data_IF_288582868069
#
_entry.id   IF_288582868069
#
_cell.length_a   1.000
_cell.length_b   1.000
_cell.length_c   1.000
_cell.angle_alpha   90.00
_cell.angle_beta   90.00
_cell.angle_gamma   90.00
#
_symmetry.space_group_name_H-M   'P 1'
#
loop_
_entity.id
_entity.type
_entity.pdbx_description
1 polymer ?
#
# COMPACT_ATOMS: atom_id res chain seq x y z
N UNK A 1 -0.81 -12.74 -8.43
CA UNK A 1 -0.30 -11.47 -9.27
C UNK A 1 -1.70 -10.44 -9.41
N UNK A 2 -2.97 -10.93 -10.14
CA UNK A 2 -4.13 -10.26 -10.14
C UNK A 2 -4.49 -9.09 -9.24
N UNK A 3 -3.73 -9.40 -7.47
CA UNK A 3 -4.55 -8.42 -6.95
C UNK A 3 -3.47 -7.11 -6.50
N UNK A 4 -2.76 -7.35 -7.14
CA UNK A 4 -1.61 -6.28 -7.31
C UNK A 4 -1.96 -5.21 -8.12
N UNK A 5 -2.36 -5.67 -9.63
CA UNK A 5 -2.78 -4.69 -10.30
C UNK A 5 -4.52 -4.55 -10.15
N UNK A 6 -5.40 -4.86 -9.41
CA UNK A 6 -6.32 -4.25 -8.71
C UNK A 6 -6.33 -3.16 -7.77
N UNK A 7 -4.98 -3.25 -6.72
CA UNK A 7 -4.76 -2.22 -6.00
C UNK A 7 -3.46 -1.30 -6.35
N UNK A 8 -3.13 -1.49 -7.50
CA UNK A 8 -2.62 -0.64 -8.76
C UNK A 8 -3.68 0.79 -9.25
N UNK A 9 -4.55 0.50 -9.67
CA UNK A 9 -5.52 0.93 -10.80
C UNK A 9 -6.69 1.73 -9.50
N UNK A 10 -6.95 1.29 -8.28
CA UNK A 10 -7.46 1.82 -7.24
C UNK A 10 -6.64 2.81 -6.77
N UNK A 11 -5.49 2.60 -6.76
CA UNK A 11 -4.69 3.65 -6.18
C UNK A 11 -4.09 4.77 -7.04
N UNK A 12 -4.80 4.49 -8.42
CA UNK A 12 -4.08 5.39 -9.28
C UNK A 12 -5.77 6.59 -9.41
N UNK A 13 -6.87 5.68 -9.44
CA UNK A 13 -7.84 6.47 -9.24
C UNK A 13 -7.87 7.20 -8.18
N UNK A 14 -7.80 6.98 -6.59
CA UNK A 14 -8.10 7.62 -6.21
C UNK A 14 -6.52 9.08 -6.10
N UNK A 15 -5.70 8.99 -6.39
CA UNK A 15 -4.99 10.13 -6.60
C UNK A 15 -5.27 11.10 -7.43
N UNK A 16 -6.24 10.79 -8.25
CA UNK A 16 -6.86 11.40 -9.33
C UNK A 16 -8.45 12.19 -8.33
N UNK A 17 -8.55 11.54 -7.74
CA UNK A 17 -9.69 12.06 -6.97
C UNK A 17 -9.82 12.80 -6.10
N UNK A 18 -10.24 14.18 -5.90
CA UNK A 18 -10.30 15.28 -5.55
C UNK A 18 -9.74 15.46 -4.08
N UNK A 19 -8.84 16.72 -3.49
CA UNK A 19 -7.86 16.81 -3.47
C UNK A 19 -7.63 16.78 -1.20
N UNK A 20 -9.00 15.69 -0.83
CA UNK A 20 -9.04 15.30 0.58
C UNK A 20 -7.74 14.48 0.71
N UNK A 21 -6.89 13.87 -0.17
CA UNK A 21 -5.72 12.80 0.47
C UNK A 21 -4.65 13.37 0.05
N UNK A 22 -4.88 14.85 -0.22
CA UNK A 22 -3.23 15.83 -0.28
C UNK A 22 -3.65 16.48 1.44
N UNK A 23 -4.34 16.96 1.62
CA UNK A 23 -4.64 17.53 2.65
C UNK A 23 -4.40 16.85 4.03
N UNK A 24 -4.04 15.20 3.98
CA UNK A 24 -3.71 14.40 5.06
C UNK A 24 -2.33 14.51 4.97
N UNK A 25 -1.95 14.86 6.53
CA UNK A 25 -0.85 15.22 6.94
C UNK A 25 -0.17 13.93 6.40
N UNK A 26 1.49 13.58 6.41
CA UNK A 26 2.34 12.81 6.45
C UNK A 26 2.13 12.06 7.42
N UNK A 27 2.38 12.35 8.84
CA UNK A 27 1.87 11.46 9.92
C UNK A 27 1.00 10.44 10.13
N UNK A 28 0.08 11.12 9.73
CA UNK A 28 -1.69 10.32 9.28
C UNK A 28 -1.06 8.86 8.31
N UNK A 29 -0.47 9.43 7.41
CA UNK A 29 -0.08 8.13 6.36
C UNK A 29 0.96 7.09 6.67
N UNK A 30 2.01 7.81 7.57
CA UNK A 30 2.90 6.73 8.04
C UNK A 30 1.99 5.98 9.09
N UNK A 31 1.34 6.12 10.53
CA UNK A 31 0.32 5.55 11.28
C UNK A 31 -0.37 4.69 10.24
N UNK A 32 -1.16 4.87 9.08
CA UNK A 32 -2.38 4.03 8.26
C UNK A 32 -1.14 2.63 7.67
N UNK A 33 -0.02 3.34 7.24
CA UNK A 33 0.74 2.23 6.61
C UNK A 33 1.16 1.15 8.32
N UNK A 34 1.68 1.80 8.99
CA UNK A 34 1.94 0.67 10.08
C UNK A 34 1.10 -0.18 10.95
N UNK A 35 -0.31 0.78 11.07
CA UNK A 35 -1.88 -0.05 11.34
C UNK A 35 -1.67 -1.45 10.27
N UNK A 36 -1.54 -1.05 9.00
CA UNK A 36 -1.62 -2.22 7.88
C UNK A 36 -0.53 -3.13 8.39
N UNK A 37 0.22 -3.17 8.23
CA UNK A 37 1.59 -4.15 8.47
C UNK A 37 0.94 -4.66 10.04
N UNK A 38 0.75 -3.94 11.12
CA UNK A 38 0.79 -4.84 12.23
C UNK A 38 -0.83 -5.83 12.17
N UNK A 39 -1.97 -5.18 11.26
CA UNK A 39 -2.88 -6.21 11.17
C UNK A 39 -2.67 -7.07 10.14
N UNK A 40 -1.58 -7.00 9.14
CA UNK A 40 -1.27 -7.80 8.49
C UNK A 40 0.05 -9.23 8.96
N UNK A 41 0.01 -9.01 10.04
CA UNK A 41 0.75 -9.91 11.08
C UNK A 41 -0.16 -10.47 12.05
N UNK A 42 -0.90 -9.67 12.91
CA UNK A 42 -1.42 -10.53 13.54
C UNK A 42 -2.85 -10.96 13.06
N UNK A 43 -3.42 -11.14 11.65
CA UNK A 43 -4.30 -11.55 11.12
C UNK A 43 -4.06 -13.19 10.96
N UNK A 44 -2.59 -13.72 10.76
CA UNK A 44 -2.53 -15.18 11.25
C UNK A 44 -2.65 -15.98 12.14
N UNK A 45 -2.43 -15.05 12.73
CA UNK A 45 -2.56 -15.55 14.75
C UNK A 45 -3.94 -16.02 14.94
N UNK A 46 -4.97 -15.14 14.22
CA UNK A 46 -6.20 -15.52 14.38
C UNK A 46 -7.02 -16.68 13.41
N UNK A 47 -6.35 -17.10 12.52
CA UNK A 47 -6.48 -18.06 11.93
C UNK A 47 -7.66 -17.36 10.55
N UNK A 48 -7.41 -16.19 10.35
CA UNK A 48 -7.52 -15.36 9.35
C UNK A 48 -6.97 -14.80 8.21
N UNK A 49 -6.21 -15.88 7.69
CA UNK A 49 -5.55 -15.97 6.24
C UNK A 49 -5.70 -15.23 5.14
N UNK A 50 -7.21 -15.35 5.19
CA UNK A 50 -8.02 -15.04 3.65
C UNK A 50 -8.16 -13.75 4.06
N UNK A 51 -8.40 -13.09 5.29
CA UNK A 51 -8.28 -11.37 5.31
C UNK A 51 -6.91 -10.38 5.06
N UNK A 52 -5.76 -11.45 5.04
CA UNK A 52 -4.41 -11.18 5.61
C UNK A 52 -4.29 -10.46 4.06
N UNK A 53 -4.69 -10.98 2.70
CA UNK A 53 -4.20 -10.93 1.68
C UNK A 53 -5.14 -9.45 1.18
N UNK A 54 -6.50 -9.00 2.09
CA UNK A 54 -6.97 -7.91 1.81
C UNK A 54 -6.24 -6.42 2.57
N UNK A 55 -5.53 -7.34 3.35
CA UNK A 55 -5.05 -6.14 4.66
C UNK A 55 -3.38 -5.61 3.17
N UNK A 56 -2.88 -6.61 3.10
CA UNK A 56 -1.54 -6.50 2.04
C UNK A 56 -1.90 -5.53 1.10
N UNK A 57 -3.35 -5.95 0.28
CA UNK A 57 -3.35 -4.89 -0.92
C UNK A 57 -3.67 -3.53 -0.47
N UNK A 58 -4.53 -3.67 0.92
CA UNK A 58 -4.80 -2.17 1.38
C UNK A 58 -3.56 -1.37 1.68
N UNK A 59 -2.61 -1.85 2.37
CA UNK A 59 -1.66 -2.07 2.46
C UNK A 59 -0.34 -0.99 1.17
N UNK A 60 -0.46 -2.21 0.07
CA UNK A 60 -0.14 -1.33 -1.23
C UNK A 60 -0.69 -0.04 -1.46
N UNK A 61 -2.01 -0.41 -1.72
CA UNK A 61 -3.04 0.87 -2.06
C UNK A 61 -2.55 2.31 -1.20
N UNK A 62 -2.68 2.14 -0.02
CA UNK A 62 -1.74 2.89 0.67
C UNK A 62 -0.48 4.06 0.36
N UNK A 63 0.56 2.71 0.15
CA UNK A 63 1.66 3.05 0.15
C UNK A 63 1.91 3.76 -1.20
N UNK A 64 1.35 3.34 -2.90
CA UNK A 64 1.20 3.97 -3.59
C UNK A 64 0.66 5.35 -3.43
N UNK A 65 -0.50 5.81 -3.07
CA UNK A 65 -1.15 6.98 -2.76
C UNK A 65 -0.45 7.89 -2.06
N UNK A 66 0.12 7.35 -1.30
CA UNK A 66 2.01 8.14 -0.29
C UNK A 66 2.80 8.78 -0.92
N UNK A 67 3.25 7.69 -1.95
CA UNK A 67 5.03 7.77 -2.86
C UNK A 67 3.69 9.21 -3.62
N UNK A 68 3.09 8.56 -4.59
CA UNK A 68 2.50 9.41 -5.52
C UNK A 68 2.11 10.90 -5.08
N UNK A 69 1.49 10.86 -4.13
CA UNK A 69 1.54 12.28 -3.27
C UNK A 69 3.27 13.32 -3.21
N UNK A 70 4.00 12.31 -2.27
CA UNK A 70 5.42 12.92 -2.17
C UNK A 70 6.09 13.33 -3.57
N UNK A 71 5.99 12.84 -5.01
CA UNK A 71 6.67 12.96 -6.06
C UNK A 71 5.76 13.88 -6.98
N UNK A 72 4.46 13.78 -6.96
CA UNK A 72 3.71 14.61 -8.13
C UNK A 72 3.97 16.51 -7.75
N UNK A 73 4.84 16.74 -6.88
CA UNK A 73 5.51 18.06 -7.07
C UNK A 73 6.69 18.28 -7.43
N UNK A 74 7.65 17.37 -7.23
CA UNK A 74 8.90 16.85 -7.31
C UNK A 74 9.30 16.30 -9.43
N UNK A 75 8.45 15.86 -9.92
CA UNK A 75 8.97 15.17 -10.98
C UNK A 75 7.16 14.87 -11.91
N UNK A 76 7.07 14.22 -13.09
CA UNK A 76 5.97 14.51 -13.98
C UNK A 76 5.09 13.46 -13.09
N UNK A 77 3.91 13.89 -13.13
CA UNK A 77 2.70 12.97 -12.69
C UNK A 77 3.01 11.16 -13.31
N UNK A 78 3.40 11.10 -14.27
CA UNK A 78 3.22 10.09 -14.76
C UNK A 78 4.60 8.76 -14.33
N UNK A 79 5.42 9.89 -14.26
CA UNK A 79 6.70 9.18 -13.63
C UNK A 79 6.69 9.07 -12.54
N UNK A 80 6.01 10.27 -11.40
CA UNK A 80 5.46 9.57 -10.44
C UNK A 80 4.60 8.60 -10.21
N UNK A 81 3.75 8.43 -10.70
CA UNK A 81 2.68 7.18 -10.36
C UNK A 81 3.65 5.53 -10.92
N UNK A 82 4.42 6.01 -12.00
CA UNK A 82 5.68 4.72 -12.31
C UNK A 82 6.27 4.25 -10.97
N UNK A 83 6.95 5.15 -10.23
CA UNK A 83 7.63 5.43 -9.66
C UNK A 83 6.96 4.74 -8.20
N UNK A 84 5.88 5.24 -7.74
CA UNK A 84 4.95 4.67 -6.56
C UNK A 84 3.93 3.51 -6.72
N UNK A 85 3.70 2.89 -8.29
CA UNK A 85 3.51 1.19 -8.55
C UNK A 85 4.31 0.25 -8.60
N UNK A 86 5.78 0.53 -8.50
CA UNK A 86 6.57 -0.45 -8.47
C UNK A 86 7.41 -0.16 -6.98
N UNK A 87 7.35 1.10 -6.12
CA UNK A 87 7.73 1.10 -4.40
C UNK A 87 6.46 0.23 -3.90
N UNK A 88 5.16 0.66 -4.10
CA UNK A 88 3.58 -0.28 -3.51
C UNK A 88 3.94 -1.92 -4.22
N UNK A 89 4.51 -1.93 -5.14
CA UNK A 89 4.33 -3.51 -5.14
C UNK A 89 5.59 -4.03 -4.88
N UNK A 90 6.86 -3.12 -4.85
CA UNK A 90 8.00 -3.84 -3.40
C UNK A 90 7.33 -4.15 -2.31
N UNK A 91 6.81 -3.01 -1.63
CA UNK A 91 6.00 -3.32 -0.55
C UNK A 91 5.22 -4.34 -0.26
N UNK A 92 4.39 -4.29 -1.09
CA UNK A 92 3.12 -5.69 -1.14
C UNK A 92 4.33 -7.12 -0.59
N UNK A 93 4.99 -7.40 -1.75
CA UNK A 93 6.16 -8.32 -1.76
C UNK A 93 6.69 -8.38 -0.32
N UNK A 94 7.95 -7.29 0.08
CA UNK A 94 8.08 -7.80 1.22
C UNK A 94 7.25 -8.19 2.45
N UNK A 95 5.61 -7.72 2.52
CA UNK A 95 4.84 -7.70 3.30
C UNK A 95 4.46 -9.10 3.21
N UNK A 96 4.26 -9.85 2.43
CA UNK A 96 3.89 -11.54 1.73
C UNK A 96 4.85 -11.99 2.51
N UNK A 97 6.48 -11.73 2.21
CA UNK A 97 7.53 -12.72 2.96
C UNK A 97 8.06 -12.46 3.93
N UNK A 98 7.79 -11.19 4.69
CA UNK A 98 7.83 -11.36 6.03
C UNK A 98 6.77 -12.32 6.69
N UNK A 99 5.63 -11.81 6.35
CA UNK A 99 4.89 -12.94 6.48
C UNK A 99 5.16 -14.54 6.79
N UNK A 100 5.77 -14.83 5.38
CA UNK A 100 5.83 -16.34 5.38
C UNK A 100 7.08 -16.51 6.10
N UNK A 101 8.12 -15.49 6.12
CA UNK A 101 9.10 -15.70 7.78
C UNK A 101 8.70 -16.51 8.82
N UNK A 102 7.55 -15.33 9.30
CA UNK A 102 7.06 -15.53 10.58
C UNK A 102 6.52 -16.85 10.69
N UNK A 103 5.22 -16.95 9.84
CA UNK A 103 4.49 -18.22 9.95
C UNK A 103 5.05 -19.35 9.51
N UNK A 104 6.24 -19.22 9.05
CA UNK A 104 6.41 -20.64 7.63
C UNK A 104 5.68 -21.21 6.84
N UNK A 105 5.03 -20.52 6.15
CA UNK A 105 4.69 -20.46 4.99
C UNK A 105 5.47 -20.12 3.63
#
# INVERSE_FOLDING_TARGET
MIPVLIGGIIGFALTESDGLLKKVSWKVWMILIFATVGFALLLPLLGLQRIRQEVIIVSQIIMIIFINILLENKINKILAFVIALLAGTIWAILLVSVGGVIYGE
#
